data_IF_613650748177
#
_entry.id   IF_613650748177
#
_cell.length_a   1.000
_cell.length_b   1.000
_cell.length_c   1.000
_cell.angle_alpha   90.00
_cell.angle_beta   90.00
_cell.angle_gamma   90.00
#
_symmetry.space_group_name_H-M   'P 1'
#
loop_
_entity.id
_entity.type
_entity.pdbx_description
1 polymer ?
#
# COMPACT_ATOMS: atom_id res chain seq x y z
N UNK A 1 -4.95 -6.58 -13.08
CA UNK A 1 -6.01 -6.20 -13.76
C UNK A 1 -6.00 -4.77 -14.12
N UNK A 2 -6.36 -4.20 -12.79
CA UNK A 2 -7.02 -2.52 -13.16
C UNK A 2 -5.27 -1.58 -12.35
N UNK A 3 -4.57 -2.23 -12.40
CA UNK A 3 -2.84 -1.39 -11.96
C UNK A 3 -2.56 -0.72 -13.44
N UNK A 4 -2.78 -2.07 -14.75
CA UNK A 4 -2.44 -2.19 -16.04
C UNK A 4 -2.61 -0.95 -16.66
N UNK A 5 -4.27 -1.07 -16.91
CA UNK A 5 -5.09 -0.54 -17.58
C UNK A 5 -5.38 1.05 -17.07
N UNK A 6 -4.53 1.08 -16.01
CA UNK A 6 -4.94 3.38 -15.90
C UNK A 6 -3.16 3.52 -16.22
N UNK A 7 -1.89 2.69 -16.35
CA UNK A 7 -1.07 3.18 -16.26
C UNK A 7 -0.80 3.31 -18.43
N UNK A 8 -1.72 2.03 -19.03
CA UNK A 8 -1.48 2.26 -20.11
C UNK A 8 -2.76 3.24 -21.22
N UNK A 9 -3.66 3.90 -20.19
CA UNK A 9 -4.42 4.88 -21.05
C UNK A 9 -3.74 6.44 -20.86
N UNK A 10 -3.20 6.61 -20.29
CA UNK A 10 -2.63 7.73 -19.83
C UNK A 10 -1.12 8.05 -20.54
N UNK A 11 -0.59 7.39 -21.01
CA UNK A 11 1.14 7.93 -21.40
C UNK A 11 0.91 8.18 -22.97
N UNK A 12 1.74 8.93 -23.58
CA UNK A 12 1.91 9.17 -24.95
C UNK A 12 2.71 8.21 -25.37
N UNK A 13 2.29 7.42 -26.89
CA UNK A 13 3.20 6.77 -27.04
C UNK A 13 5.30 6.81 -27.53
N UNK A 14 4.93 7.27 -27.20
CA UNK A 14 7.03 7.90 -27.35
C UNK A 14 7.96 7.73 -26.45
N UNK A 15 7.28 7.04 -25.00
CA UNK A 15 8.16 7.58 -24.07
C UNK A 15 8.52 6.15 -23.14
N UNK A 16 7.63 5.23 -23.92
CA UNK A 16 7.69 3.62 -23.14
C UNK A 16 8.54 2.83 -23.73
N UNK A 17 10.25 2.40 -23.63
CA UNK A 17 10.90 1.39 -23.74
C UNK A 17 10.20 0.55 -23.62
N UNK A 18 10.33 -0.76 -25.00
CA UNK A 18 9.92 -2.37 -24.55
C UNK A 18 10.43 -2.89 -23.56
N UNK A 19 11.79 -2.73 -22.60
CA UNK A 19 12.22 -3.52 -22.01
C UNK A 19 11.92 -2.86 -20.55
N UNK A 20 11.33 -1.72 -20.05
CA UNK A 20 10.62 -1.53 -18.93
C UNK A 20 9.66 -2.29 -19.26
N UNK A 21 8.54 -2.35 -19.63
CA UNK A 21 8.06 -3.09 -20.12
C UNK A 21 7.97 -4.70 -19.47
N UNK A 22 8.86 -5.09 -20.11
CA UNK A 22 9.61 -6.43 -19.73
C UNK A 22 10.29 -6.96 -18.41
N UNK A 23 10.80 -5.50 -17.92
CA UNK A 23 10.78 -5.74 -16.19
C UNK A 23 9.73 -5.38 -15.49
N UNK A 24 8.80 -4.92 -15.73
CA UNK A 24 7.39 -4.48 -14.91
C UNK A 24 7.20 -6.22 -15.49
N UNK A 25 6.81 -6.86 -16.07
CA UNK A 25 6.40 -8.35 -16.59
C UNK A 25 7.06 -9.05 -15.97
N UNK A 26 8.59 -9.26 -15.37
CA UNK A 26 9.09 -10.19 -14.39
C UNK A 26 8.69 -9.89 -13.09
N UNK A 27 8.80 -8.60 -13.02
CA UNK A 27 8.35 -8.05 -11.49
C UNK A 27 6.72 -8.58 -11.28
N UNK A 28 5.84 -8.41 -12.33
CA UNK A 28 4.53 -9.02 -12.33
C UNK A 28 4.56 -10.60 -12.07
N UNK A 29 5.14 -11.19 -12.57
CA UNK A 29 5.06 -12.85 -13.01
C UNK A 29 5.69 -13.15 -11.57
N UNK A 30 6.69 -12.80 -10.37
CA UNK A 30 7.29 -13.01 -9.14
C UNK A 30 6.37 -12.77 -8.20
N UNK A 31 5.73 -11.47 -8.47
CA UNK A 31 4.12 -10.99 -7.94
C UNK A 31 3.08 -11.97 -7.57
N UNK A 32 2.68 -12.95 -8.37
CA UNK A 32 1.49 -14.05 -8.32
C UNK A 32 1.92 -14.87 -7.54
N UNK A 33 3.07 -14.86 -6.75
CA UNK A 33 3.78 -15.92 -6.19
C UNK A 33 3.89 -15.39 -4.73
N UNK A 34 4.36 -14.36 -4.34
CA UNK A 34 4.52 -13.79 -3.38
C UNK A 34 3.38 -13.34 -2.15
N UNK A 35 3.17 -14.18 -1.10
CA UNK A 35 2.23 -14.57 -0.10
C UNK A 35 1.75 -13.02 0.53
N UNK A 36 2.29 -12.08 0.11
CA UNK A 36 1.74 -11.12 0.87
C UNK A 36 2.18 -9.39 0.08
N UNK A 37 1.03 -8.32 -0.45
CA UNK A 37 1.48 -7.44 -1.19
C UNK A 37 1.52 -6.72 -0.39
N UNK A 38 1.71 -6.17 1.21
CA UNK A 38 2.36 -5.30 2.33
C UNK A 38 3.74 -5.23 1.69
N UNK A 39 4.49 -6.26 1.69
CA UNK A 39 6.35 -5.47 1.47
C UNK A 39 5.94 -4.85 0.07
N UNK A 40 5.59 -4.96 -0.79
CA UNK A 40 5.21 -4.30 -2.13
C UNK A 40 5.17 -2.97 -1.98
N UNK A 41 3.69 -2.59 -1.51
CA UNK A 41 3.36 -1.40 -1.23
C UNK A 41 4.33 -0.62 -0.51
N UNK A 42 5.32 -1.20 0.64
CA UNK A 42 6.05 -0.35 1.27
C UNK A 42 7.12 -0.13 0.39
N UNK A 43 7.78 -1.24 -0.22
CA UNK A 43 9.07 -0.44 -1.43
C UNK A 43 8.65 0.15 -2.09
N UNK A 44 7.18 0.26 -3.32
CA UNK A 44 6.56 1.68 -3.65
C UNK A 44 6.62 2.65 -2.92
N UNK A 45 6.08 2.98 -2.26
CA UNK A 45 6.06 3.97 -0.99
C UNK A 45 7.32 4.52 -0.60
N UNK A 46 8.66 3.68 -0.91
CA UNK A 46 9.76 4.06 -0.47
C UNK A 46 10.49 4.62 -1.81
N UNK A 47 10.20 4.06 -3.12
CA UNK A 47 11.30 4.33 -3.96
C UNK A 47 10.18 5.14 -5.25
N UNK A 48 9.02 5.65 -5.34
CA UNK A 48 8.45 6.33 -6.21
C UNK A 48 8.38 7.53 -5.62
N UNK A 49 8.57 8.30 -6.63
CA UNK A 49 8.04 9.79 -6.25
C UNK A 49 6.95 10.45 -7.10
N UNK A 50 6.45 9.22 -7.54
CA UNK A 50 5.27 9.74 -8.05
C UNK A 50 3.93 9.49 -7.49
N UNK A 51 2.96 11.03 -7.35
CA UNK A 51 1.77 11.42 -6.24
C UNK A 51 0.79 10.33 -6.96
N UNK A 52 0.78 9.54 -8.08
CA UNK A 52 -0.72 8.80 -8.37
C UNK A 52 -0.35 7.24 -8.13
N UNK A 53 1.17 6.81 -8.23
CA UNK A 53 1.48 5.35 -7.77
C UNK A 53 1.41 5.32 -6.18
N UNK A 54 1.92 6.58 -5.79
CA UNK A 54 1.61 6.47 -4.11
C UNK A 54 0.15 6.14 -3.80
N UNK A 55 -0.23 7.09 -4.06
CA UNK A 55 -2.28 6.52 -4.47
C UNK A 55 -2.70 5.83 -4.35
N UNK A 56 -2.20 4.90 -5.46
CA UNK A 56 -2.67 3.40 -5.94
C UNK A 56 -1.89 2.73 -4.78
N UNK A 57 -0.76 2.64 -4.91
CA UNK A 57 -0.44 1.68 -3.24
C UNK A 57 -1.03 1.61 -2.24
N UNK A 58 -1.23 2.88 -1.95
CA UNK A 58 -1.80 3.26 -0.20
C UNK A 58 -2.91 2.65 -0.62
N UNK A 59 -4.29 2.73 -1.76
CA UNK A 59 -5.70 2.33 -2.16
C UNK A 59 -5.19 0.77 -1.81
N UNK A 60 -4.48 0.14 -2.80
CA UNK A 60 -3.99 -1.45 -2.54
C UNK A 60 -3.72 -1.75 -1.12
N UNK A 61 -2.89 -1.13 -0.81
CA UNK A 61 -2.83 -1.22 0.46
C UNK A 61 -4.31 -1.24 1.86
N UNK A 62 -4.79 -0.78 1.43
CA UNK A 62 -6.04 -0.31 2.45
C UNK A 62 -7.28 -1.24 2.03
N UNK A 63 -7.21 -2.14 0.90
CA UNK A 63 -8.38 -3.20 0.29
C UNK A 63 -7.65 -4.24 0.67
N UNK A 64 -6.06 -4.50 0.70
CA UNK A 64 -5.38 -5.46 1.68
C UNK A 64 -5.67 -5.91 2.94
N UNK A 65 -5.63 -4.59 3.29
CA UNK A 65 -5.66 -4.88 5.23
C UNK A 65 -7.29 -5.12 5.58
N UNK A 66 -8.27 -4.59 4.58
CA UNK A 66 -9.44 -5.12 4.57
C UNK A 66 -10.27 -6.06 4.36
N UNK A 67 -9.30 -6.61 3.42
CA UNK A 67 -10.10 -8.26 3.14
C UNK A 67 -8.85 -9.68 4.16
N UNK A 68 -7.83 -8.75 4.45
CA UNK A 68 -7.27 -10.24 4.98
C UNK A 68 -7.04 -9.95 6.34
N UNK A 69 -7.37 -9.12 6.98
CA UNK A 69 -7.37 -8.95 8.32
C UNK A 69 -7.10 -9.73 9.26
N UNK A 70 -7.72 -11.01 8.86
CA UNK A 70 -7.95 -12.13 9.84
C UNK A 70 -6.61 -13.04 9.84
N UNK A 71 -5.79 -12.59 8.98
CA UNK A 71 -5.35 -13.74 8.03
C UNK A 71 -3.21 -12.95 8.50
N UNK A 72 -3.99 -11.90 8.66
CA UNK A 72 -2.40 -11.29 9.15
C UNK A 72 -2.15 -11.31 10.23
N UNK A 73 -0.34 -12.04 10.95
CA UNK A 73 -0.41 -11.92 12.39
C UNK A 73 -0.12 -10.51 13.00
N UNK A 74 -0.45 -10.62 14.54
CA UNK A 74 -0.81 -9.45 15.15
C UNK A 74 0.88 -8.70 15.20
N UNK A 75 1.32 -9.19 14.79
CA UNK A 75 3.23 -8.77 15.28
C UNK A 75 3.28 -7.64 13.65
N UNK A 76 3.07 -8.15 12.44
CA UNK A 76 2.93 -7.61 11.00
C UNK A 76 1.71 -6.73 11.20
N UNK A 77 0.60 -6.56 11.87
CA UNK A 77 -0.11 -5.60 11.61
C UNK A 77 0.26 -4.48 12.68
N UNK A 78 1.14 -4.55 13.57
CA UNK A 78 1.44 -3.96 14.62
C UNK A 78 3.08 -3.21 13.96
N UNK A 79 3.71 -3.90 13.03
CA UNK A 79 4.64 -3.58 12.19
C UNK A 79 4.12 -2.24 11.07
N UNK A 80 3.07 -2.94 10.39
CA UNK A 80 3.00 -1.91 9.17
C UNK A 80 2.58 -0.69 9.58
N UNK A 81 1.72 -0.73 11.20
CA UNK A 81 0.96 0.27 11.97
C UNK A 81 2.03 1.59 11.81
N UNK A 82 3.16 1.15 12.53
CA UNK A 82 4.28 1.81 12.96
C UNK A 82 4.92 2.18 11.51
N UNK A 83 5.22 1.57 10.76
CA UNK A 83 5.85 1.65 9.20
C UNK A 83 4.79 2.96 8.55
N UNK A 84 3.55 2.80 8.78
CA UNK A 84 2.59 3.68 7.81
C UNK A 84 2.91 4.94 8.44
N UNK A 85 2.87 5.28 9.90
CA UNK A 85 3.22 6.44 10.75
C UNK A 85 4.16 6.99 10.86
N UNK A 86 5.54 6.14 10.99
CA UNK A 86 7.03 6.90 10.49
C UNK A 86 6.72 7.39 9.28
N UNK A 87 6.52 7.18 8.08
CA UNK A 87 6.13 7.04 6.90
C UNK A 87 5.99 8.81 6.54
N UNK A 88 4.38 8.90 7.10
CA UNK A 88 3.98 10.14 6.86
C UNK A 88 4.31 11.24 7.72
N UNK A 89 5.26 10.61 8.83
CA UNK A 89 5.64 11.77 9.77
C UNK A 89 7.10 12.49 9.47
N UNK A 90 7.86 11.22 8.51
CA UNK A 90 9.54 11.46 8.31
C UNK A 90 8.83 12.34 6.65
N UNK A 91 8.18 12.07 5.88
CA UNK A 91 8.12 12.13 4.16
C UNK A 91 7.05 13.34 4.10
N UNK A 92 7.19 14.89 4.02
CA UNK A 92 6.34 15.45 3.07
C UNK A 92 6.29 15.41 1.80
N UNK A 93 5.00 14.51 2.37
CA UNK A 93 3.25 13.85 1.45
C UNK A 93 2.82 14.71 0.78
N UNK A 94 1.89 14.91 -0.20
CA UNK A 94 0.90 15.78 -0.42
C UNK A 94 -0.02 15.20 -0.18
N UNK A 95 -1.15 16.16 1.01
CA UNK A 95 -1.95 15.51 1.61
C UNK A 95 -3.14 14.42 1.45
N UNK A 96 -3.15 14.47 -0.35
CA UNK A 96 -4.79 13.62 -0.43
C UNK A 96 -3.61 12.12 0.06
N UNK A 97 -2.92 12.26 -0.27
CA UNK A 97 -2.00 10.83 0.32
C UNK A 97 -1.89 10.66 1.38
N UNK A 98 -1.14 11.71 2.44
CA UNK A 98 -1.64 11.57 3.88
C UNK A 98 -2.75 11.25 4.16
N UNK A 99 -3.69 11.89 4.02
CA UNK A 99 -4.85 11.67 4.36
C UNK A 99 -5.31 10.08 4.13
N UNK A 100 -4.65 9.70 2.99
CA UNK A 100 -5.75 7.82 2.26
C UNK A 100 -4.78 7.36 2.70
N UNK A 101 -3.67 7.35 3.71
CA UNK A 101 -2.52 6.44 4.32
C UNK A 101 -2.63 6.88 5.80
N UNK A 102 -3.22 7.55 5.69
CA UNK A 102 -4.05 7.76 7.81
C UNK A 102 -5.07 7.17 7.81
N UNK A 103 -5.92 7.23 7.09
CA UNK A 103 -7.35 6.39 6.58
C UNK A 103 -7.00 4.33 6.51
N UNK A 104 -5.52 4.29 6.12
CA UNK A 104 -5.71 2.85 6.60
C UNK A 104 -5.51 2.88 7.88
N UNK A 105 -4.47 3.49 8.55
CA UNK A 105 -4.07 3.65 10.16
C UNK A 105 -5.11 3.28 10.70
N UNK A 106 -6.36 4.23 10.32
CA UNK A 106 -7.04 4.45 11.16
C UNK A 106 -8.42 2.77 10.74
N UNK A 107 -8.08 2.16 9.56
CA UNK A 107 -9.11 1.28 10.00
C UNK A 107 -8.09 -0.06 10.96
N UNK A 108 -6.93 -0.21 10.70
CA UNK A 108 -6.09 -0.86 11.04
C UNK A 108 -6.18 -0.94 12.74
N UNK A 109 -6.60 0.52 13.40
CA UNK A 109 -6.55 0.82 15.04
C UNK A 109 -8.34 0.17 15.37
N UNK A 110 -9.22 0.54 14.33
CA UNK A 110 -10.11 0.12 14.88
C UNK A 110 -10.70 -1.09 14.38
N UNK A 111 -9.97 -1.51 13.82
CA UNK A 111 -10.61 -3.14 13.39
C UNK A 111 -9.34 -3.81 14.47
N UNK A 112 -8.36 -3.85 15.11
CA UNK A 112 -7.81 -4.08 16.32
C UNK A 112 -8.38 -4.07 17.46
N UNK A 113 -9.05 -2.88 17.73
CA UNK A 113 -10.02 -2.66 18.87
C UNK A 113 -11.59 -3.38 18.76
N UNK A 114 -12.00 -3.69 17.48
CA UNK A 114 -13.35 -4.81 17.89
C UNK A 114 -12.79 -6.44 17.97
N UNK A 115 -11.31 -6.89 17.62
CA UNK A 115 -11.18 -8.43 18.26
C UNK A 115 -10.39 -8.24 19.75
N UNK A 116 -10.04 -7.49 20.11
CA UNK A 116 -9.32 -6.79 21.24
C UNK A 116 -10.59 -6.56 22.32
N UNK A 117 -11.98 -6.67 22.22
CA UNK A 117 -13.17 -6.18 22.72
C UNK A 117 -12.94 -4.99 23.88
N UNK A 118 -12.35 -3.97 23.30
CA UNK A 118 -12.10 -3.07 23.06
C UNK A 118 -10.73 -2.22 24.72
N UNK A 119 -9.83 -3.64 25.25
CA UNK A 119 -8.62 -3.44 25.52
C UNK A 119 -8.66 -2.07 25.52
N UNK A 120 -7.34 -1.64 24.50
CA UNK A 120 -6.87 -0.56 23.64
C UNK A 120 -7.59 0.66 23.95
N UNK A 121 -8.97 0.84 24.11
CA UNK A 121 -9.75 2.04 24.30
C UNK A 121 -9.45 2.96 25.72
N UNK A 122 -9.35 2.31 26.78
CA UNK A 122 -8.72 2.31 28.17
C UNK A 122 -7.94 2.84 28.32
N UNK A 123 -6.91 3.22 27.87
CA UNK A 123 -5.63 3.75 27.89
C UNK A 123 -5.27 5.39 27.39
#
# INVERSE_FOLDING_TARGET
TFFFQILLQQAPPTVVTKEQRQQSEAIFMNFRKTKSPYVLCQTILEKSVVDLVLFEAADVLKKAVVAEWKYIPDQDKASLRQYLLNYIIQRDIPVFIRDKLLQVVAIMIKRASLEDVGVERGQ
#
